data_IF_633459702998
#
_entry.id   IF_633459702998
#
_cell.length_a   1.000
_cell.length_b   1.000
_cell.length_c   1.000
_cell.angle_alpha   90.00
_cell.angle_beta   90.00
_cell.angle_gamma   90.00
#
_symmetry.space_group_name_H-M   'P 1'
#
loop_
_entity.id
_entity.type
_entity.pdbx_description
1 polymer ?
#
# COMPACT_ATOMS: atom_id res chain seq x y z
N UNK A 1 -0.26 4.18 17.24
CA UNK A 1 -1.26 3.32 17.31
C UNK A 1 -1.30 2.57 18.72
N UNK A 2 -0.40 2.22 19.49
CA UNK A 2 0.46 1.78 20.31
C UNK A 2 0.94 2.38 21.49
N UNK A 3 1.61 3.76 20.98
CA UNK A 3 2.63 4.57 22.33
C UNK A 3 3.77 3.77 21.37
N UNK A 4 5.25 4.38 22.35
CA UNK A 4 6.56 4.06 21.76
C UNK A 4 6.74 2.77 23.07
N UNK A 5 6.10 2.23 24.51
CA UNK A 5 6.25 1.40 24.99
C UNK A 5 6.81 -0.15 23.65
N UNK A 6 5.82 -0.15 22.78
CA UNK A 6 6.01 -1.14 21.84
C UNK A 6 7.03 -1.15 20.54
N UNK A 7 7.72 -0.41 20.34
CA UNK A 7 8.38 0.21 19.57
C UNK A 7 10.15 -0.67 19.77
N UNK A 8 10.37 -1.30 20.81
CA UNK A 8 11.33 -2.41 21.31
C UNK A 8 10.87 -3.94 20.94
N UNK A 9 9.66 -4.05 20.99
CA UNK A 9 9.68 -5.56 21.38
C UNK A 9 9.03 -6.02 19.80
N UNK A 10 9.85 -6.65 19.55
CA UNK A 10 9.67 -7.80 18.42
C UNK A 10 8.28 -8.27 17.56
N UNK A 11 8.09 -7.98 16.10
CA UNK A 11 7.06 -8.38 15.61
C UNK A 11 6.32 -10.22 16.06
N UNK A 12 7.76 -10.36 15.43
CA UNK A 12 7.81 -12.10 15.44
C UNK A 12 6.80 -12.64 14.20
N UNK A 13 6.45 -11.62 13.28
CA UNK A 13 5.83 -11.87 11.70
C UNK A 13 6.59 -12.19 10.62
N UNK A 14 6.30 -13.39 9.88
CA UNK A 14 7.06 -13.43 8.56
C UNK A 14 6.68 -12.91 7.77
N UNK A 15 7.72 -12.21 7.19
CA UNK A 15 7.46 -11.48 5.83
C UNK A 15 8.63 -11.76 4.61
N UNK A 16 8.85 -12.66 4.26
CA UNK A 16 9.74 -13.28 3.46
C UNK A 16 9.93 -12.83 2.49
N UNK A 17 8.22 -12.74 1.63
CA UNK A 17 8.27 -11.73 0.05
C UNK A 17 8.62 -10.54 0.19
N UNK A 18 8.91 -9.60 0.91
CA UNK A 18 9.57 -8.72 1.05
C UNK A 18 10.57 -8.33 0.68
N UNK A 19 11.30 -9.39 1.36
CA UNK A 19 12.69 -9.44 1.18
C UNK A 19 13.37 -10.33 -0.57
N UNK A 20 12.43 -11.24 -0.35
CA UNK A 20 12.41 -12.04 -2.00
C UNK A 20 11.29 -11.76 -2.71
N UNK A 21 10.83 -11.25 -3.58
CA UNK A 21 9.39 -11.05 -4.34
C UNK A 21 9.10 -11.74 -5.47
N UNK A 22 10.29 -12.36 -5.94
CA UNK A 22 10.52 -12.66 -7.64
C UNK A 22 10.04 -12.55 -8.14
N UNK A 23 9.99 -10.90 -8.36
CA UNK A 23 9.72 -9.19 -9.30
C UNK A 23 10.97 -8.66 -8.59
N UNK A 24 10.96 -7.29 -9.48
CA UNK A 24 12.04 -5.93 -9.46
C UNK A 24 11.29 -5.93 -8.27
N UNK A 25 12.41 -5.39 -6.93
CA UNK A 25 12.07 -4.37 -5.73
C UNK A 25 11.04 -3.54 -5.79
N UNK A 26 11.36 -2.83 -6.88
CA UNK A 26 10.79 -1.03 -7.33
C UNK A 26 8.67 -1.54 -7.68
N UNK A 27 8.71 -2.71 -7.95
CA UNK A 27 7.51 -2.74 -8.94
C UNK A 27 6.73 -3.48 -7.37
N UNK A 28 7.25 -4.38 -6.70
CA UNK A 28 6.79 -5.02 -5.37
C UNK A 28 6.33 -3.96 -4.41
N UNK A 29 7.17 -2.76 -3.68
CA UNK A 29 7.15 -1.98 -3.17
C UNK A 29 6.28 -1.05 -3.93
N UNK A 30 6.11 -0.64 -5.26
CA UNK A 30 4.87 0.25 -5.62
C UNK A 30 3.85 -0.30 -5.18
N UNK A 31 3.55 -1.69 -5.54
CA UNK A 31 2.52 -2.46 -5.23
C UNK A 31 2.22 -2.49 -3.75
N UNK A 32 3.18 -2.27 -3.00
CA UNK A 32 2.95 -2.38 -1.47
C UNK A 32 2.56 -1.18 -0.77
N UNK A 33 2.90 -0.35 -1.28
CA UNK A 33 2.93 1.40 -1.24
C UNK A 33 1.15 1.42 -1.47
N UNK A 34 0.77 1.23 -2.79
CA UNK A 34 -0.91 1.27 -3.55
C UNK A 34 -1.35 0.16 -2.32
N UNK A 35 -1.76 -0.49 -2.17
CA UNK A 35 -2.55 -1.03 -1.14
C UNK A 35 -2.00 -0.54 0.13
N UNK A 36 -1.20 -0.23 0.74
CA UNK A 36 -0.90 0.61 2.04
C UNK A 36 -1.86 1.85 2.03
N UNK A 37 -2.01 2.23 0.54
CA UNK A 37 -2.39 3.90 0.43
C UNK A 37 -4.08 3.78 0.80
N UNK A 38 -4.64 2.36 0.20
CA UNK A 38 -6.11 1.46 0.10
C UNK A 38 -6.58 1.71 1.48
N UNK A 39 -5.48 0.63 2.11
CA UNK A 39 -5.81 0.20 3.42
C UNK A 39 -5.36 1.48 4.73
N UNK A 40 -5.47 2.56 4.80
CA UNK A 40 -5.18 3.67 5.11
C UNK A 40 -3.42 3.50 6.29
N UNK A 41 -2.61 2.92 6.18
CA UNK A 41 -1.46 2.21 6.96
C UNK A 41 -0.46 3.56 6.60
N UNK A 42 -0.42 4.59 7.78
CA UNK A 42 0.45 5.62 7.87
C UNK A 42 1.80 5.43 7.37
N UNK A 43 2.26 4.18 8.58
CA UNK A 43 3.88 3.72 8.92
C UNK A 43 4.13 2.95 7.44
N UNK A 44 3.50 2.01 7.02
CA UNK A 44 3.32 1.49 5.97
C UNK A 44 3.61 2.08 4.88
N UNK A 45 2.55 2.86 4.54
CA UNK A 45 2.91 3.88 3.16
C UNK A 45 3.90 5.20 3.49
N UNK A 46 4.32 5.30 4.21
CA UNK A 46 5.49 6.17 4.55
C UNK A 46 7.10 5.26 4.38
N UNK A 47 6.84 4.08 4.55
CA UNK A 47 7.60 2.76 4.29
C UNK A 47 8.25 2.50 3.07
N UNK A 48 7.53 2.40 2.48
CA UNK A 48 7.43 2.00 0.86
C UNK A 48 7.88 3.32 0.05
N UNK A 49 7.09 3.90 0.50
CA UNK A 49 7.43 5.54 -0.22
C UNK A 49 9.16 5.67 -0.14
N UNK A 50 9.66 5.65 1.34
CA UNK A 50 11.16 5.59 0.88
C UNK A 50 12.43 4.65 0.77
N UNK A 51 11.69 3.39 -0.01
CA UNK A 51 11.92 2.13 -0.23
C UNK A 51 12.12 2.84 -1.80
N UNK A 52 10.77 2.52 -2.49
CA UNK A 52 10.85 2.76 -4.20
C UNK A 52 11.49 4.41 -4.18
N UNK A 53 10.94 5.29 -3.75
CA UNK A 53 12.19 6.62 -3.94
C UNK A 53 13.89 6.32 -4.07
N UNK A 54 14.39 5.23 -3.10
CA UNK A 54 16.07 4.54 -2.99
C UNK A 54 15.67 3.96 -4.29
N UNK A 55 15.14 2.99 -4.87
CA UNK A 55 15.01 2.05 -6.11
C UNK A 55 14.71 3.02 -7.32
N UNK A 56 14.71 4.75 -7.31
CA UNK A 56 14.61 5.41 -8.66
C UNK A 56 13.73 5.71 -8.60
N UNK A 57 12.63 5.79 -7.94
CA UNK A 57 11.23 6.44 -8.90
C UNK A 57 10.90 7.84 -8.23
N UNK A 58 10.50 8.41 -9.49
CA UNK A 58 10.44 10.02 -9.35
C UNK A 58 9.09 10.24 -8.31
N UNK A 59 8.83 11.40 -8.16
CA UNK A 59 7.89 11.98 -6.75
C UNK A 59 6.87 11.54 -7.75
N UNK A 60 6.57 11.92 -8.84
CA UNK A 60 5.48 11.97 -9.49
C UNK A 60 4.99 9.98 -10.26
N UNK A 61 5.41 9.62 -10.20
CA UNK A 61 5.31 8.26 -10.17
C UNK A 61 5.18 7.72 -9.19
N UNK A 62 5.27 7.88 -7.98
CA UNK A 62 4.59 7.12 -6.62
C UNK A 62 3.07 7.89 -6.64
N UNK A 63 3.65 9.19 -6.66
CA UNK A 63 2.14 10.00 -6.64
C UNK A 63 0.62 9.36 -7.65
N UNK A 64 1.15 8.66 -8.80
CA UNK A 64 0.48 8.40 -9.55
C UNK A 64 0.09 7.39 -9.14
N UNK A 65 1.01 6.07 -8.07
CA UNK A 65 0.13 4.85 -7.90
C UNK A 65 -0.72 5.28 -6.62
N UNK A 66 -0.82 6.18 -5.66
CA UNK A 66 -1.99 6.70 -4.70
C UNK A 66 -2.86 7.21 -5.43
N UNK A 67 -2.85 8.01 -6.97
CA UNK A 67 -4.12 8.19 -7.27
C UNK A 67 -4.70 7.28 -7.99
N UNK A 68 -3.77 6.00 -8.16
CA UNK A 68 -4.66 4.73 -8.92
C UNK A 68 -5.18 4.23 -8.10
N UNK A 69 -4.39 4.11 -7.03
CA UNK A 69 -5.34 3.00 -5.50
C UNK A 69 -6.80 4.09 -5.10
N UNK A 70 -6.48 5.20 -5.16
CA UNK A 70 -7.81 5.57 -5.05
C UNK A 70 -8.96 5.71 -5.88
N UNK A 71 -8.52 6.03 -7.46
CA UNK A 71 -9.49 5.58 -7.92
C UNK A 71 -9.78 4.21 -8.55
N UNK A 72 -9.08 3.20 -8.38
CA UNK A 72 -9.87 1.76 -7.75
C UNK A 72 -10.45 1.53 -6.56
N UNK A 73 -10.24 2.00 -5.45
CA UNK A 73 -11.32 1.96 -4.29
C UNK A 73 -12.79 2.87 -4.83
N UNK A 74 -12.71 4.27 -5.44
CA UNK A 74 -13.70 4.46 -5.96
C UNK A 74 -14.64 3.55 -7.06
N UNK A 75 -14.03 3.02 -8.22
CA UNK A 75 -14.99 2.11 -8.91
C UNK A 75 -14.98 1.06 -8.34
N UNK A 76 -14.42 0.49 -7.63
CA UNK A 76 -15.14 -1.06 -6.44
C UNK A 76 -16.32 -0.68 -5.85
N UNK A 77 -16.44 1.25 -5.08
CA UNK A 77 -17.63 1.48 -4.18
C UNK A 77 -18.92 1.82 -5.19
N UNK A 78 -18.28 1.97 -6.50
CA UNK A 78 -19.27 2.46 -7.35
C UNK A 78 -20.15 1.24 -8.09
N UNK A 79 -19.92 0.31 -8.02
CA UNK A 79 -19.88 -1.27 -8.66
C UNK A 79 -20.84 -1.44 -7.14
N UNK A 80 -20.36 -2.15 -5.74
CA UNK A 80 -21.00 -2.21 -5.23
C UNK A 80 -22.21 -1.57 -4.27
N UNK A 81 -22.24 -0.66 -4.89
CA UNK A 81 -23.27 0.07 -5.00
C UNK A 81 -24.26 -0.13 -5.40
N UNK A 82 -24.12 0.06 -7.21
CA UNK A 82 -25.05 -0.35 -7.50
C UNK A 82 -25.58 -1.70 -7.66
N UNK A 83 -24.59 -2.88 -7.51
CA UNK A 83 -25.20 -4.05 -7.14
C UNK A 83 -26.31 -4.17 -5.95
N UNK A 84 -25.78 -3.07 -4.72
CA UNK A 84 -26.67 -3.54 -3.65
C UNK A 84 -28.39 -2.58 -3.96
N UNK A 85 -27.84 -1.89 -4.90
CA UNK A 85 -29.47 -0.82 -5.45
C UNK A 85 -30.10 -1.62 -6.39
N UNK A 86 -29.38 -2.52 -7.25
CA UNK A 86 -30.01 -3.36 -8.35
C UNK A 86 -30.87 -4.50 -7.98
N UNK A 87 -30.35 -5.47 -6.33
CA UNK A 87 -30.75 -6.39 -5.72
C UNK A 87 -31.90 -5.63 -4.76
N UNK A 88 -32.38 -4.57 -4.43
CA UNK A 88 -33.68 -4.12 -3.23
C UNK A 88 -34.75 -3.89 -4.31
#
# INVERSE_FOLDING_TARGET
>A
FLGDDYAQVRMGLRMNIIGSPGVEKADFELWSLAVSTINGCHDCTAAHDSVVRKEGLTKEQVWEAVKIAATLSGVAQAISASEALAGA
#
